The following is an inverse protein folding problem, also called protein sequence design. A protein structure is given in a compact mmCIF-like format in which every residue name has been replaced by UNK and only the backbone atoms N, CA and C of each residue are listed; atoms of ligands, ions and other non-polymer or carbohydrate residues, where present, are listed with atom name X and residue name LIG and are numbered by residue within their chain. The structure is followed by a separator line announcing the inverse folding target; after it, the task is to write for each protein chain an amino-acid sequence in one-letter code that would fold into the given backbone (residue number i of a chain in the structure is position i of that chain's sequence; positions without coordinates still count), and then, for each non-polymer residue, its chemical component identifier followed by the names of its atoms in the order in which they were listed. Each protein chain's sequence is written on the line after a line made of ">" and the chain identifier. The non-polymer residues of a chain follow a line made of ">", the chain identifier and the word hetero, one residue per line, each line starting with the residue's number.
data_IF_640463303347
#
_entry.id   IF_640463303347
#
_cell.length_a   1.000
_cell.length_b   1.000
_cell.length_c   1.000
_cell.angle_alpha   90.00
_cell.angle_beta   90.00
_cell.angle_gamma   90.00
#
_symmetry.space_group_name_H-M   'P 1'
#
loop_
_entity.id
_entity.type
_entity.pdbx_description
1 polymer ?
#
# COMPACT_ATOMS: atom_id res chain seq x y z
N UNK A 1 -17.99 -32.88 43.79
CA UNK A 1 -17.65 -31.22 42.59
C UNK A 1 -18.29 -29.80 43.02
N UNK A 2 -17.83 -29.31 42.83
CA UNK A 2 -17.69 -27.90 43.60
C UNK A 2 -18.63 -26.95 42.04
N UNK A 3 -19.57 -26.68 41.85
CA UNK A 3 -21.11 -26.18 41.20
C UNK A 3 -20.48 -24.38 40.56
N UNK A 4 -19.81 -24.35 39.78
CA UNK A 4 -19.03 -22.93 39.89
C UNK A 4 -20.48 -22.13 39.34
N UNK A 5 -20.44 -21.26 40.34
CA UNK A 5 -22.42 -20.22 39.85
C UNK A 5 -22.18 -19.93 38.52
N UNK A 6 -23.63 -20.13 37.96
CA UNK A 6 -23.88 -19.47 36.16
C UNK A 6 -23.65 -18.10 35.85
N UNK A 7 -22.99 -17.06 36.88
CA UNK A 7 -22.90 -15.57 36.55
C UNK A 7 -21.52 -16.01 36.11
N UNK A 8 -20.85 -16.59 37.34
CA UNK A 8 -18.93 -16.31 36.22
C UNK A 8 -18.99 -16.80 35.05
N UNK A 9 -19.50 -17.88 34.79
CA UNK A 9 -19.58 -18.88 33.43
C UNK A 9 -20.18 -17.70 32.07
N UNK A 10 -21.12 -17.10 32.52
CA UNK A 10 -21.30 -15.99 31.66
C UNK A 10 -20.51 -14.16 31.64
N UNK A 11 -19.92 -14.12 32.38
CA UNK A 11 -18.98 -13.23 32.53
C UNK A 11 -17.24 -13.53 31.85
N UNK A 12 -16.70 -15.04 31.70
CA UNK A 12 -16.04 -15.59 30.68
C UNK A 12 -16.36 -15.52 29.24
N UNK A 13 -17.60 -15.92 29.29
CA UNK A 13 -18.06 -15.65 27.64
C UNK A 13 -18.10 -14.88 27.33
N UNK A 14 -18.41 -13.92 27.52
CA UNK A 14 -18.51 -12.25 27.44
C UNK A 14 -17.44 -11.74 27.08
N UNK A 15 -15.90 -11.96 27.62
CA UNK A 15 -15.10 -11.49 27.43
C UNK A 15 -14.19 -12.15 26.78
N UNK A 16 -14.17 -13.66 26.56
CA UNK A 16 -13.96 -13.89 25.43
C UNK A 16 -14.44 -13.57 24.12
N UNK A 17 -15.80 -13.60 24.01
CA UNK A 17 -16.58 -12.60 22.65
C UNK A 17 -15.93 -11.19 22.71
N UNK A 18 -16.01 -10.34 23.34
CA UNK A 18 -15.18 -9.42 23.13
C UNK A 18 -13.78 -8.83 22.96
N UNK A 19 -12.88 -9.70 23.25
CA UNK A 19 -11.53 -10.61 22.97
C UNK A 19 -11.49 -10.59 21.51
N UNK A 20 -12.31 -11.31 21.20
CA UNK A 20 -12.13 -12.33 19.76
C UNK A 20 -13.05 -10.98 18.63
N UNK A 21 -13.78 -9.96 19.03
CA UNK A 21 -14.53 -8.90 18.17
C UNK A 21 -13.41 -8.19 17.74
N UNK A 22 -12.22 -7.60 19.08
CA UNK A 22 -11.58 -6.83 18.98
C UNK A 22 -10.04 -7.07 17.97
N UNK A 23 -10.10 -8.36 18.12
CA UNK A 23 -8.69 -9.06 17.07
C UNK A 23 -9.09 -8.55 15.23
N UNK A 24 -10.65 -8.45 15.41
CA UNK A 24 -11.33 -8.45 13.63
C UNK A 24 -11.31 -6.28 13.08
N UNK A 25 -11.04 -5.81 14.21
CA UNK A 25 -10.64 -4.60 13.64
C UNK A 25 -9.09 -3.67 13.52
N UNK A 26 -8.16 -4.83 13.67
CA UNK A 26 -6.68 -4.77 13.41
C UNK A 26 -6.50 -5.16 12.26
N UNK A 27 -7.21 -5.52 11.46
CA UNK A 27 -7.14 -6.33 9.45
C UNK A 27 -7.47 -5.33 8.70
N UNK A 28 -7.41 -4.22 8.83
CA UNK A 28 -8.29 -3.64 8.03
C UNK A 28 -6.90 -2.76 6.69
N UNK A 29 -6.87 -3.24 5.88
CA UNK A 29 -6.22 -2.64 4.62
C UNK A 29 -6.30 -0.78 4.24
N UNK A 30 -5.00 -0.50 4.67
CA UNK A 30 -5.19 0.90 4.94
C UNK A 30 -4.38 1.77 2.90
N UNK A 31 -5.47 2.30 2.69
CA UNK A 31 -4.91 2.69 1.78
C UNK A 31 -4.12 4.66 2.06
N UNK A 32 -2.93 4.72 1.11
CA UNK A 32 -2.29 5.52 1.61
C UNK A 32 -2.13 6.18 -0.11
N UNK A 33 -2.15 7.97 -0.07
CA UNK A 33 -1.99 8.68 -1.48
C UNK A 33 -0.91 8.92 -1.90
N UNK A 34 -0.58 8.77 -3.12
CA UNK A 34 1.36 9.74 -2.82
C UNK A 34 0.55 10.64 -4.45
N UNK A 35 0.62 12.09 -3.89
CA UNK A 35 1.07 12.69 -4.62
C UNK A 35 1.82 14.27 -4.61
N UNK A 36 2.32 14.35 -5.69
CA UNK A 36 3.34 15.61 -5.91
C UNK A 36 3.21 16.67 -6.80
N UNK A 37 1.77 16.95 -7.04
CA UNK A 37 1.45 17.79 -7.64
C UNK A 37 1.11 19.08 -6.59
N UNK A 38 1.72 20.04 -7.59
CA UNK A 38 2.09 21.40 -6.64
C UNK A 38 0.49 21.97 -5.67
N UNK A 39 -0.73 21.49 -5.71
CA UNK A 39 -1.84 21.47 -5.19
C UNK A 39 -2.11 20.77 -3.82
N UNK A 40 -1.54 19.82 -3.82
CA UNK A 40 -1.68 18.72 -2.38
C UNK A 40 -1.56 19.32 -1.24
N UNK A 41 -2.90 19.04 -0.80
CA UNK A 41 -3.14 18.93 0.65
C UNK A 41 -2.80 17.76 1.47
N UNK A 42 -1.30 17.90 2.42
CA UNK A 42 -1.07 16.60 3.44
C UNK A 42 -1.84 16.67 4.34
N UNK A 43 -2.00 16.93 4.83
CA UNK A 43 -3.11 17.53 6.14
C UNK A 43 -3.62 15.89 6.52
N UNK A 44 -4.17 15.25 5.54
CA UNK A 44 -4.87 14.32 6.06
C UNK A 44 -3.40 13.10 5.86
N UNK A 45 -3.75 12.41 7.44
CA UNK A 45 -2.60 11.70 7.23
C UNK A 45 -2.07 10.29 6.75
N UNK A 46 -2.88 10.12 5.64
CA UNK A 46 -3.07 9.08 4.51
C UNK A 46 -2.54 9.83 3.56
N UNK A 47 -2.42 11.12 3.03
CA UNK A 47 -1.71 11.81 2.08
C UNK A 47 -0.16 12.50 2.28
N UNK A 48 0.39 11.78 1.00
CA UNK A 48 2.35 11.95 1.28
C UNK A 48 2.54 12.88 -0.41
N UNK A 49 3.51 13.89 -0.28
CA UNK A 49 4.21 14.42 -1.38
C UNK A 49 4.70 13.12 -2.08
N UNK A 50 5.82 12.22 -1.32
CA UNK A 50 6.53 11.34 -2.19
C UNK A 50 6.24 10.06 -1.80
N UNK A 51 7.00 9.06 -2.73
CA UNK A 51 6.62 7.72 -2.25
C UNK A 51 7.37 7.33 -1.16
N UNK A 52 8.25 7.19 -0.97
CA UNK A 52 8.99 7.30 0.45
C UNK A 52 8.95 7.11 1.76
N UNK A 53 7.53 8.14 1.46
CA UNK A 53 7.09 8.94 3.05
C UNK A 53 5.49 7.91 3.03
N UNK A 54 5.22 7.41 2.09
CA UNK A 54 4.30 6.90 1.88
C UNK A 54 4.37 4.77 2.40
N UNK A 55 5.54 5.05 1.80
CA UNK A 55 6.22 3.28 1.78
C UNK A 55 6.46 3.38 3.59
N UNK A 56 7.66 4.20 4.07
CA UNK A 56 7.65 4.33 5.33
C UNK A 56 6.40 4.45 6.77
N UNK A 57 5.36 4.96 5.91
CA UNK A 57 4.49 4.91 7.46
C UNK A 57 3.42 3.65 6.70
N UNK A 58 3.32 2.97 5.80
CA UNK A 58 2.41 1.84 5.37
C UNK A 58 2.86 0.61 6.24
N UNK A 59 1.71 -0.06 6.70
CA UNK A 59 2.22 -1.79 6.99
C UNK A 59 2.00 -2.42 6.10
N UNK A 60 2.34 -3.74 6.13
CA UNK A 60 2.35 -4.70 5.17
C UNK A 60 0.84 -5.13 4.91
N UNK A 61 0.41 -5.41 3.57
CA UNK A 61 -0.70 -5.58 3.40
C UNK A 61 -1.05 -3.96 2.32
N UNK A 62 -1.00 -2.97 3.06
CA UNK A 62 -1.22 -1.94 2.61
C UNK A 62 -1.44 -1.51 1.04
N UNK A 63 -2.01 -0.74 0.68
CA UNK A 63 -1.71 -0.04 -0.96
C UNK A 63 -1.49 1.20 -1.04
N UNK A 64 -0.83 1.46 -1.48
CA UNK A 64 -0.28 2.68 -1.94
C UNK A 64 -0.88 2.94 -3.56
N UNK A 65 -1.82 4.00 -3.49
CA UNK A 65 -2.18 4.85 -4.82
C UNK A 65 -1.05 5.94 -4.99
N UNK A 66 -0.66 5.81 -6.55
CA UNK A 66 -0.16 7.14 -6.88
C UNK A 66 -0.04 7.87 -7.95
N UNK A 67 -0.70 9.02 -7.85
CA UNK A 67 -1.50 10.08 -8.70
C UNK A 67 -0.41 10.26 -10.21
N UNK A 68 -1.09 10.75 -10.80
CA UNK A 68 -0.67 11.15 -11.90
C UNK A 68 -0.15 12.73 -12.16
N UNK A 69 1.52 12.79 -12.15
CA UNK A 69 1.72 14.44 -12.12
C UNK A 69 2.66 14.73 -13.44
N UNK A 70 3.08 15.75 -13.50
CA UNK A 70 4.06 16.48 -14.46
C UNK A 70 5.51 16.30 -13.75
N UNK A 71 5.73 16.01 -12.80
CA UNK A 71 6.57 15.89 -12.24
C UNK A 71 6.81 14.13 -11.43
N UNK A 72 8.33 13.56 -11.87
CA UNK A 72 8.58 12.24 -11.55
C UNK A 72 8.55 12.22 -10.15
N UNK A 73 8.47 10.79 -9.68
CA UNK A 73 8.37 10.45 -7.75
C UNK A 73 10.00 10.31 -7.82
N UNK A 74 10.58 10.00 -8.62
CA UNK A 74 11.92 9.66 -8.76
C UNK A 74 12.30 7.89 -8.68
N UNK A 75 13.33 7.63 -8.11
CA UNK A 75 13.38 6.23 -7.56
C UNK A 75 12.90 5.77 -6.52
N UNK A 76 12.57 4.80 -6.22
CA UNK A 76 11.38 4.11 -5.52
C UNK A 76 12.16 2.37 -4.90
N UNK A 77 11.64 2.40 -4.07
CA UNK A 77 11.90 1.41 -2.99
C UNK A 77 10.35 0.52 -2.30
N UNK A 78 10.53 -1.03 -3.03
CA UNK A 78 9.48 -1.52 -2.37
C UNK A 78 9.73 -2.42 -1.46
N UNK A 79 9.75 -2.14 -0.20
CA UNK A 79 10.68 -3.50 0.60
C UNK A 79 9.71 -3.78 1.94
N UNK A 80 8.36 -3.80 1.67
CA UNK A 80 7.10 -4.54 2.32
C UNK A 80 6.36 -4.74 1.44
N UNK A 81 5.09 -5.65 1.79
CA UNK A 81 4.16 -6.20 1.62
C UNK A 81 2.84 -5.50 1.09
N UNK A 82 2.87 -4.43 0.03
CA UNK A 82 2.24 -3.35 -0.55
C UNK A 82 1.70 -3.85 -1.96
N UNK A 83 0.50 -3.30 -2.45
CA UNK A 83 -0.20 -3.28 -3.44
C UNK A 83 0.07 -1.70 -3.71
N UNK A 84 0.75 -1.71 -5.10
CA UNK A 84 0.98 -0.30 -5.42
C UNK A 84 0.02 -0.08 -7.13
N UNK A 85 -1.03 1.04 -6.81
CA UNK A 85 -1.55 1.30 -8.07
C UNK A 85 -1.58 3.03 -8.30
N UNK A 86 -0.52 2.89 -10.06
CA UNK A 86 -0.70 3.73 -10.41
C UNK A 86 -1.82 4.09 -11.79
N UNK A 87 -2.33 5.02 -12.28
CA UNK A 87 -3.53 4.94 -13.33
C UNK A 87 -3.77 4.47 -14.29
N UNK A 88 -2.18 3.37 -14.87
CA UNK A 88 -2.13 3.01 -16.18
C UNK A 88 -2.56 3.41 -17.61
N UNK A 89 -3.15 2.75 -17.85
CA UNK A 89 -2.67 2.65 -19.43
C UNK A 89 -3.41 4.03 -20.21
N UNK A 90 -4.47 4.61 -19.35
CA UNK A 90 -5.24 6.02 -20.55
C UNK A 90 -4.69 7.23 -20.12
N UNK A 91 -3.45 7.79 -20.44
CA UNK A 91 -3.03 9.53 -19.68
C UNK A 91 -3.58 10.06 -20.66
N UNK A 92 -4.50 10.16 -21.48
CA UNK A 92 -5.12 11.15 -21.97
C UNK A 92 -6.27 11.41 -21.18
N UNK A 93 -6.96 10.24 -20.34
CA UNK A 93 -7.54 10.65 -19.28
C UNK A 93 -7.19 11.71 -18.21
N UNK A 94 -5.95 11.88 -18.42
CA UNK A 94 -5.25 12.16 -17.18
C UNK A 94 -4.44 13.40 -17.12
N UNK A 95 -5.52 14.25 -18.82
CA UNK A 95 -4.19 15.29 -19.48
C UNK A 95 -2.59 14.92 -19.86
N UNK A 96 -2.66 14.03 -20.03
CA UNK A 96 -1.21 12.88 -20.57
C UNK A 96 -0.24 12.87 -18.95
N UNK A 97 -0.49 13.13 -17.96
CA UNK A 97 0.06 12.83 -16.71
C UNK A 97 0.40 11.14 -16.67
N UNK A 98 1.42 10.75 -16.01
CA UNK A 98 1.42 9.49 -15.28
C UNK A 98 1.82 9.61 -14.24
N UNK A 99 1.28 8.41 -13.66
CA UNK A 99 2.59 7.45 -12.03
C UNK A 99 3.94 7.56 -12.56
N UNK A 100 4.43 8.69 -13.03
CA UNK A 100 6.07 7.98 -13.65
C UNK A 100 6.96 7.89 -12.32
N UNK A 101 8.23 7.10 -12.02
CA UNK A 101 9.19 6.05 -11.45
C UNK A 101 10.46 6.50 -12.29
N UNK A 102 11.83 6.58 -11.28
CA UNK A 102 12.71 6.70 -12.42
C UNK A 102 13.08 5.06 -12.13
N UNK A 103 14.20 4.40 -11.51
CA UNK A 103 14.42 3.05 -11.05
C UNK A 103 13.00 2.61 -10.25
N UNK A 104 12.93 1.46 -10.61
CA UNK A 104 11.66 0.81 -9.10
C UNK A 104 12.64 -0.68 -8.55
N UNK A 105 12.87 -0.29 -7.51
CA UNK A 105 13.80 -1.99 -7.11
C UNK A 105 12.36 -2.34 -6.22
N UNK A 106 12.45 -3.95 -6.10
CA UNK A 106 11.29 -4.79 -5.29
C UNK A 106 11.89 -5.47 -4.36
N UNK A 107 11.97 -5.35 -2.89
CA UNK A 107 13.00 -6.19 -2.26
C UNK A 107 11.82 -7.12 -0.83
N UNK A 108 10.96 -6.82 -1.57
CA UNK A 108 9.77 -7.78 -0.25
C UNK A 108 9.05 -8.85 -1.35
N UNK A 109 8.34 -9.93 -0.70
CA UNK A 109 7.19 -11.04 -1.43
C UNK A 109 5.66 -9.98 -1.19
N UNK A 110 4.79 -10.71 -1.65
CA UNK A 110 3.43 -10.48 -1.71
C UNK A 110 3.16 -9.32 -1.89
N UNK A 111 3.73 -8.75 -3.36
CA UNK A 111 3.87 -7.25 -3.98
C UNK A 111 3.30 -7.44 -5.09
N UNK A 112 2.51 -6.35 -5.23
CA UNK A 112 1.86 -5.69 -6.37
C UNK A 112 2.06 -4.40 -6.84
N UNK A 113 2.22 -4.75 -8.66
CA UNK A 113 2.59 -3.47 -8.77
C UNK A 113 2.15 -3.00 -10.36
N UNK A 114 0.53 -2.44 -10.29
CA UNK A 114 -0.16 -1.81 -11.36
C UNK A 114 0.00 -0.42 -11.86
N UNK A 115 0.32 -0.49 -12.98
CA UNK A 115 -0.26 1.13 -13.39
C UNK A 115 0.35 2.10 -13.23
N UNK A 116 1.75 1.98 -13.30
CA UNK A 116 2.90 3.36 -13.21
C UNK A 116 4.14 3.04 -14.62
N UNK A 117 5.03 4.26 -14.37
CA UNK A 117 6.07 4.26 -15.85
C UNK A 117 6.97 4.27 -14.71
N UNK A 118 8.05 3.23 -15.41
CA UNK A 118 9.26 3.56 -14.99
C UNK A 118 10.40 4.07 -16.45
N UNK A 119 11.00 4.91 -16.22
CA UNK A 119 11.52 5.58 -17.15
C UNK A 119 13.12 4.95 -17.25
N UNK A 120 13.25 3.87 -16.31
CA UNK A 120 14.53 2.83 -16.26
C UNK A 120 14.39 1.57 -16.22
N UNK A 121 14.98 1.06 -15.25
CA UNK A 121 15.15 -0.67 -14.60
C UNK A 121 14.22 -0.47 -13.74
N UNK A 122 13.50 -1.41 -14.00
CA UNK A 122 12.35 -2.33 -12.56
C UNK A 122 13.28 -3.57 -12.42
N UNK A 123 13.57 -4.17 -10.79
CA UNK A 123 14.69 -5.06 -10.34
C UNK A 123 13.79 -5.43 -9.16
N UNK A 124 13.79 -6.61 -8.98
CA UNK A 124 13.54 -7.48 -8.04
C UNK A 124 15.12 -8.41 -7.65
N UNK A 125 14.70 -7.98 -6.51
CA UNK A 125 16.04 -8.41 -5.30
C UNK A 125 15.66 -9.36 -4.29
N UNK A 126 16.74 -10.09 -3.79
CA UNK A 126 17.04 -11.06 -2.36
C UNK A 126 16.18 -12.01 -3.13
N UNK A 127 15.96 -12.40 -1.65
CA UNK A 127 15.17 -14.21 -1.80
C UNK A 127 13.15 -13.33 -1.72
N UNK A 128 12.67 -13.04 -3.04
CA UNK A 128 11.03 -12.64 -2.66
C UNK A 128 10.48 -13.98 -3.33
N UNK A 129 9.18 -13.78 -3.24
CA UNK A 129 8.05 -14.66 -3.94
C UNK A 129 6.68 -13.68 -4.00
N UNK A 130 5.97 -14.50 -4.98
CA UNK A 130 4.68 -13.90 -5.31
C UNK A 130 4.43 -12.38 -5.57
N UNK A 131 5.30 -11.55 -6.56
CA UNK A 131 5.53 -9.95 -7.39
C UNK A 131 4.27 -10.69 -8.34
N UNK A 132 3.89 -9.64 -8.72
CA UNK A 132 2.68 -9.14 -9.72
C UNK A 132 3.08 -8.23 -10.34
N UNK A 133 3.30 -8.09 -11.45
CA UNK A 133 3.82 -6.65 -12.50
C UNK A 133 2.50 -6.87 -13.21
N UNK A 134 1.84 -5.70 -13.46
CA UNK A 134 0.85 -6.02 -14.46
C UNK A 134 0.44 -4.33 -15.03
N UNK A 135 -0.06 -4.31 -16.17
CA UNK A 135 -0.62 -2.66 -16.59
C UNK A 135 0.71 -1.93 -16.43
N UNK A 136 1.76 -1.99 -16.65
CA UNK A 136 3.27 -0.93 -16.62
C UNK A 136 3.76 -0.55 -17.51
N UNK A 137 4.10 0.59 -17.76
CA UNK A 137 5.06 0.90 -18.93
C UNK A 137 6.68 0.95 -18.59
N UNK A 138 7.43 -0.02 -19.07
CA UNK A 138 8.93 -0.12 -18.47
C UNK A 138 9.91 0.26 -19.56
N UNK A 139 10.85 1.15 -18.94
CA UNK A 139 12.07 1.64 -19.78
C UNK A 139 11.85 2.16 -20.91
N UNK A 140 10.44 3.62 -20.31
CA UNK A 140 10.28 4.51 -21.59
C UNK A 140 10.79 5.49 -21.60
#
# INVERSE_FOLDING_TARGET
>A
MEHKPLNLIYHEKTLFTVAFLMVLFTNAQTILIVDNNSNINTSPAHVFNTFSLAVAAAANGDIIYVQPSETAYGNVSINKELTVYGMGHTPEMNAGRNATFGSITISSSNVKLAGVESTTNLSITGTTSNVTIENNFLNR
#
